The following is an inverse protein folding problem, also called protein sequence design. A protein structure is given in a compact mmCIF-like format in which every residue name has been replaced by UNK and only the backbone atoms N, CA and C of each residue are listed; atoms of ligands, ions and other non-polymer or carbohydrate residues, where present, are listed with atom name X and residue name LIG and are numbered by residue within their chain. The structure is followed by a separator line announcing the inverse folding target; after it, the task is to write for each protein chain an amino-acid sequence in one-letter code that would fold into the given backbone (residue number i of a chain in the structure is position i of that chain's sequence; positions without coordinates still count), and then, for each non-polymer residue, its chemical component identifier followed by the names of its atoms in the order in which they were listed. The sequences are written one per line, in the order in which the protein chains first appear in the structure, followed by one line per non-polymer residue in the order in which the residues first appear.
data_IF_662920436657
#
_entry.id   IF_662920436657
#
_cell.length_a   1.000
_cell.length_b   1.000
_cell.length_c   1.000
_cell.angle_alpha   90.00
_cell.angle_beta   90.00
_cell.angle_gamma   90.00
#
_symmetry.space_group_name_H-M   'P 1'
#
loop_
_entity.id
_entity.type
_entity.pdbx_description
1 polymer ?
#
# COMPACT_ATOMS: atom_id res chain seq x y z
N UNK A 1 5.05 21.52 7.13
CA UNK A 1 5.24 21.15 6.08
C UNK A 1 5.55 20.88 5.54
N UNK A 2 5.78 19.89 4.10
CA UNK A 2 6.67 18.75 3.30
C UNK A 2 7.97 19.51 3.28
N UNK A 3 7.72 20.63 2.79
CA UNK A 3 9.28 21.70 2.47
C UNK A 3 10.08 21.31 3.54
N UNK A 4 9.69 21.91 4.43
CA UNK A 4 10.66 21.52 5.73
C UNK A 4 11.00 20.56 6.28
N UNK A 5 10.02 19.14 6.30
CA UNK A 5 10.29 17.92 7.08
C UNK A 5 11.00 16.52 6.03
N UNK A 6 11.23 16.89 4.99
CA UNK A 6 12.61 16.86 4.08
C UNK A 6 13.66 16.89 3.94
N UNK A 7 13.95 18.30 4.70
CA UNK A 7 15.30 18.64 4.57
C UNK A 7 15.82 17.83 6.39
N UNK A 8 14.56 17.85 6.98
CA UNK A 8 14.77 17.34 8.61
C UNK A 8 15.30 16.20 8.88
N UNK A 9 14.80 15.27 7.75
CA UNK A 9 14.61 13.66 7.81
C UNK A 9 16.17 13.74 7.24
N UNK A 10 16.55 14.00 6.16
CA UNK A 10 18.04 13.92 5.18
C UNK A 10 19.01 14.30 6.69
N UNK A 11 18.72 15.30 7.22
CA UNK A 11 19.81 15.85 8.07
C UNK A 11 20.04 14.88 9.61
N UNK A 12 18.75 13.97 9.90
CA UNK A 12 19.24 12.94 10.84
C UNK A 12 21.25 11.95 11.03
N UNK A 13 21.67 12.33 11.75
CA UNK A 13 22.84 11.17 11.91
C UNK A 13 22.67 10.12 11.05
N UNK A 14 21.81 9.14 11.36
CA UNK A 14 21.20 7.83 11.09
C UNK A 14 21.28 7.73 9.40
N UNK A 15 20.34 9.16 8.51
CA UNK A 15 20.33 8.95 7.33
C UNK A 15 20.93 9.58 6.73
N UNK A 16 22.06 10.54 7.22
CA UNK A 16 23.17 11.40 6.65
C UNK A 16 24.31 10.09 6.57
N UNK A 17 24.65 9.18 7.48
CA UNK A 17 25.65 8.01 7.67
C UNK A 17 25.25 6.95 6.30
N UNK A 18 23.93 6.72 6.28
CA UNK A 18 23.87 5.57 5.66
C UNK A 18 23.89 6.31 3.78
N UNK A 19 23.69 7.68 3.79
CA UNK A 19 23.46 8.41 2.21
C UNK A 19 24.70 8.75 2.20
N UNK A 20 25.79 9.20 3.39
CA UNK A 20 27.19 9.66 3.32
C UNK A 20 26.96 10.92 3.30
N UNK A 21 27.97 11.40 4.15
CA UNK A 21 28.39 13.32 4.47
C UNK A 21 28.24 14.18 3.42
N UNK A 22 28.40 13.68 2.34
CA UNK A 22 28.98 14.46 1.29
C UNK A 22 27.68 14.44 0.26
N UNK A 23 26.80 14.21 0.27
CA UNK A 23 25.57 13.59 -0.05
C UNK A 23 24.63 14.79 -0.44
N UNK A 24 24.42 15.60 -1.79
CA UNK A 24 23.67 16.54 -1.82
C UNK A 24 22.90 16.26 -2.79
N UNK A 25 21.41 17.17 -2.90
CA UNK A 25 20.24 16.68 -3.56
C UNK A 25 20.88 16.59 -5.21
N UNK A 26 20.44 16.03 -6.26
CA UNK A 26 20.71 15.96 -7.61
C UNK A 26 19.56 16.93 -8.22
N UNK A 27 18.36 16.82 -7.42
CA UNK A 27 17.15 18.28 -8.14
C UNK A 27 15.95 18.15 -7.35
N UNK A 28 15.85 19.17 -7.39
CA UNK A 28 14.51 19.94 -6.88
C UNK A 28 13.51 18.22 -6.03
N UNK A 29 13.42 18.45 -4.80
CA UNK A 29 12.13 17.56 -4.01
C UNK A 29 10.96 17.72 -5.04
N UNK A 30 10.63 16.63 -5.49
CA UNK A 30 8.94 16.97 -6.29
C UNK A 30 8.66 15.72 -5.23
N UNK A 31 6.92 16.13 -5.01
CA UNK A 31 5.79 15.42 -4.20
C UNK A 31 4.60 15.45 -5.00
N UNK A 32 3.74 13.97 -5.09
CA UNK A 32 2.51 14.33 -5.71
C UNK A 32 1.50 13.72 -4.54
N UNK A 33 0.19 13.58 -4.47
CA UNK A 33 -0.63 13.45 -3.41
C UNK A 33 -0.82 11.87 -3.79
N UNK A 34 -1.33 10.72 -2.85
CA UNK A 34 -1.51 9.81 -3.44
C UNK A 34 -2.91 9.63 -3.03
N UNK A 35 -3.79 9.22 -4.25
CA UNK A 35 -5.39 9.26 -3.49
C UNK A 35 -5.52 7.79 -3.41
N UNK A 36 -6.18 7.70 -2.15
CA UNK A 36 -5.90 6.38 -1.35
C UNK A 36 -7.14 6.25 -0.72
N UNK A 37 -8.18 6.88 -1.37
CA UNK A 37 -9.71 6.54 -0.71
C UNK A 37 -10.83 5.76 -1.73
N UNK A 38 -10.12 4.52 -2.02
CA UNK A 38 -11.36 3.80 -2.94
C UNK A 38 -12.91 3.43 -2.00
N UNK A 39 -13.69 3.93 -2.82
CA UNK A 39 -15.29 3.86 -2.37
C UNK A 39 -15.60 5.62 -1.92
N UNK A 40 -14.41 6.23 -1.89
CA UNK A 40 -15.26 7.56 -1.55
C UNK A 40 -15.60 8.68 -3.08
N UNK A 41 -15.00 7.88 -3.75
CA UNK A 41 -15.11 8.37 -5.22
C UNK A 41 -15.92 8.15 -6.24
N UNK A 42 -16.48 8.29 -7.22
CA UNK A 42 -17.13 7.42 -8.14
C UNK A 42 -16.43 6.31 -8.98
N UNK A 43 -16.36 5.16 -9.08
CA UNK A 43 -15.50 4.04 -9.87
C UNK A 43 -15.92 4.05 -11.49
N UNK A 44 -17.43 4.39 -11.78
CA UNK A 44 -17.83 4.83 -12.97
C UNK A 44 -19.20 6.07 -13.05
N UNK A 45 -18.97 6.30 -14.44
CA UNK A 45 -20.34 6.77 -14.84
C UNK A 45 -20.83 6.49 -16.25
N UNK A 46 -21.89 6.80 -16.36
CA UNK A 46 -22.58 6.12 -17.61
C UNK A 46 -21.96 4.94 -18.61
N UNK A 47 -20.68 5.65 -19.53
CA UNK A 47 -20.13 5.39 -20.39
C UNK A 47 -18.32 4.88 -19.97
N UNK A 48 -18.53 5.41 -18.86
CA UNK A 48 -17.25 5.70 -18.13
C UNK A 48 -16.40 5.01 -16.96
N UNK A 49 -15.28 4.29 -16.71
CA UNK A 49 -14.46 3.61 -15.77
C UNK A 49 -13.46 4.18 -15.66
N UNK A 50 -13.42 4.54 -13.87
CA UNK A 50 -12.28 5.47 -13.34
C UNK A 50 -11.52 3.97 -12.72
N UNK A 51 -9.99 4.41 -13.42
CA UNK A 51 -8.92 3.78 -12.76
C UNK A 51 -7.61 4.11 -12.28
N UNK A 52 -6.89 3.34 -11.16
CA UNK A 52 -5.87 3.61 -10.97
C UNK A 52 -6.11 5.33 -9.80
N UNK A 53 -5.07 6.18 -9.93
CA UNK A 53 -5.62 7.46 -9.19
C UNK A 53 -6.95 7.88 -9.35
N UNK A 54 -7.62 7.87 -11.03
CA UNK A 54 -8.50 8.69 -11.04
C UNK A 54 -9.85 7.93 -10.21
N UNK A 55 -9.11 6.49 -9.78
CA UNK A 55 -10.33 5.99 -8.66
C UNK A 55 -9.87 6.16 -7.75
N UNK A 56 -8.76 6.61 -7.20
CA UNK A 56 -8.51 6.51 -5.80
C UNK A 56 -7.78 5.27 -5.32
N UNK A 57 -7.36 4.44 -5.98
CA UNK A 57 -7.31 3.10 -5.72
C UNK A 57 -5.48 2.62 -4.80
N UNK A 58 -4.88 3.81 -4.11
CA UNK A 58 -3.55 3.44 -3.25
C UNK A 58 -4.60 3.14 -2.30
N UNK A 59 -2.96 2.48 -1.85
CA UNK A 59 -2.82 2.10 -0.16
C UNK A 59 -3.12 3.28 0.90
N UNK A 60 -3.62 3.70 1.60
CA UNK A 60 -3.36 4.51 2.75
C UNK A 60 -2.80 4.33 3.64
N UNK A 61 -1.85 3.31 4.00
CA UNK A 61 -0.54 2.93 4.98
C UNK A 61 0.46 2.38 4.18
N UNK A 62 0.59 1.96 2.93
CA UNK A 62 1.88 1.96 2.52
C UNK A 62 2.09 3.30 1.76
N UNK A 63 1.42 4.09 0.62
CA UNK A 63 1.26 4.41 -0.39
C UNK A 63 1.77 3.80 -1.69
N UNK A 64 1.24 3.01 -1.37
CA UNK A 64 1.47 2.10 -2.81
C UNK A 64 0.36 2.37 -3.67
N UNK A 65 0.14 2.71 -5.12
CA UNK A 65 -0.70 2.89 -5.98
C UNK A 65 -0.50 2.01 -7.17
N UNK A 66 0.97 1.78 -7.74
CA UNK A 66 1.06 1.42 -9.23
C UNK A 66 0.46 -0.34 -9.04
N UNK A 67 0.53 -1.13 -7.82
CA UNK A 67 -0.29 -2.52 -8.42
C UNK A 67 -1.64 -2.43 -8.30
N UNK A 68 -2.34 -1.25 -7.62
CA UNK A 68 -4.04 -1.26 -7.37
C UNK A 68 -4.30 -0.45 -8.58
N UNK A 69 -3.39 0.63 -9.62
CA UNK A 69 -3.76 0.65 -10.87
C UNK A 69 -3.99 0.05 -12.03
N UNK A 70 -2.80 -1.28 -11.56
CA UNK A 70 -3.19 -2.32 -12.73
C UNK A 70 -4.33 -2.98 -12.35
N UNK A 71 -4.58 -3.32 -11.50
CA UNK A 71 -5.72 -4.29 -11.05
C UNK A 71 -6.79 -3.62 -11.64
N UNK A 72 -7.17 -2.59 -11.25
CA UNK A 72 -8.15 -1.42 -11.77
C UNK A 72 -8.19 -1.40 -13.29
N UNK A 73 -7.19 -1.51 -13.86
CA UNK A 73 -6.72 -1.15 -15.01
C UNK A 73 -7.65 -2.84 -16.00
N UNK A 74 -6.85 -3.68 -15.37
CA UNK A 74 -7.52 -5.23 -15.99
C UNK A 74 -8.97 -5.46 -15.53
N UNK A 75 -9.52 -4.98 -14.55
CA UNK A 75 -10.78 -5.08 -14.47
C UNK A 75 -11.66 -4.41 -15.52
N UNK A 76 -11.29 -3.42 -15.84
CA UNK A 76 -12.27 -2.62 -16.40
C UNK A 76 -11.72 -3.11 -17.78
N UNK A 77 -10.98 -3.33 -18.04
CA UNK A 77 -10.71 -3.86 -19.56
C UNK A 77 -11.43 -5.27 -19.43
N UNK A 78 -11.31 -6.39 -18.28
CA UNK A 78 -12.57 -7.48 -18.73
C UNK A 78 -14.20 -6.82 -19.04
N UNK A 79 -14.33 -5.71 -18.22
CA UNK A 79 -16.18 -5.49 -18.31
C UNK A 79 -16.38 -4.72 -19.60
N UNK A 80 -15.72 -4.35 -19.63
CA UNK A 80 -15.32 -3.97 -21.57
C UNK A 80 -15.57 -4.79 -22.47
N UNK A 81 -15.53 -6.54 -21.96
CA UNK A 81 -15.64 -7.29 -22.77
C UNK A 81 -16.73 -8.17 -22.82
N UNK A 82 -17.35 -8.23 -21.32
CA UNK A 82 -18.10 -9.12 -20.77
C UNK A 82 -19.49 -8.58 -19.54
N UNK A 83 -18.82 -7.41 -19.20
CA UNK A 83 -20.37 -6.89 -18.57
C UNK A 83 -20.48 -5.07 -18.18
N UNK A 84 -19.45 -4.18 -19.07
CA UNK A 84 -20.21 -2.91 -19.20
C UNK A 84 -19.64 -2.20 -18.00
N UNK A 85 -20.01 -0.98 -17.41
CA UNK A 85 -19.94 0.03 -16.09
C UNK A 85 -20.40 -0.60 -14.68
N UNK A 86 -20.94 -1.50 -14.59
CA UNK A 86 -21.81 -2.42 -13.90
C UNK A 86 -20.95 -3.36 -13.27
N UNK A 87 -20.09 -4.40 -14.45
CA UNK A 87 -19.55 -5.45 -13.77
C UNK A 87 -18.60 -4.69 -13.48
N UNK A 88 -17.59 -4.00 -14.13
CA UNK A 88 -16.16 -3.10 -13.71
C UNK A 88 -16.70 -3.05 -12.06
N UNK A 89 -17.24 -1.85 -11.56
CA UNK A 89 -17.92 -1.72 -10.50
C UNK A 89 -18.05 -2.61 -9.33
N UNK A 90 -18.88 -3.37 -9.48
CA UNK A 90 -18.43 -4.82 -8.72
C UNK A 90 -17.19 -5.48 -8.35
N UNK A 91 -16.56 -5.25 -9.74
CA UNK A 91 -14.89 -6.30 -9.40
C UNK A 91 -13.96 -5.45 -8.79
N UNK A 92 -14.45 -3.95 -9.30
CA UNK A 92 -12.98 -3.07 -8.37
C UNK A 92 -13.23 -3.01 -6.85
N UNK A 93 -15.07 -2.90 -6.53
CA UNK A 93 -15.57 -2.98 -5.30
C UNK A 93 -15.05 -4.48 -4.44
N UNK A 94 -15.04 -5.49 -5.10
CA UNK A 94 -14.98 -6.88 -4.72
C UNK A 94 -13.05 -6.66 -4.19
N UNK A 95 -12.28 -6.83 -5.07
CA UNK A 95 -11.20 -6.35 -5.35
C UNK A 95 -10.05 -5.35 -4.44
N UNK A 96 -10.56 -3.97 -4.19
CA UNK A 96 -9.99 -2.87 -3.59
C UNK A 96 -10.66 -2.55 -1.95
N UNK A 97 -11.84 -2.83 -1.77
CA UNK A 97 -12.36 -2.23 -0.27
C UNK A 97 -12.36 -2.79 0.16
N UNK A 98 -11.81 -4.12 0.36
CA UNK A 98 -11.83 -4.98 1.78
C UNK A 98 -10.09 -4.57 2.04
N UNK A 99 -9.19 -4.57 1.29
CA UNK A 99 -8.23 -3.96 1.90
C UNK A 99 -7.79 -2.58 1.96
N UNK A 100 -8.49 -1.71 1.19
CA UNK A 100 -8.86 -0.02 1.76
C UNK A 100 -9.14 0.17 2.94
N UNK A 101 -10.13 -0.71 3.34
CA UNK A 101 -10.80 -0.59 5.07
C UNK A 101 -10.22 -1.12 5.87
N UNK A 102 -9.56 -2.11 5.90
CA UNK A 102 -8.51 -2.63 6.67
C UNK A 102 -7.29 -1.73 6.93
N UNK A 103 -6.61 -1.56 5.95
CA UNK A 103 -5.56 0.05 5.54
C UNK A 103 -5.65 1.12 6.44
N UNK A 104 -7.05 1.34 6.24
CA UNK A 104 -7.32 2.88 7.14
C UNK A 104 -7.40 2.50 8.33
N UNK A 105 -8.09 1.12 8.89
CA UNK A 105 -8.67 0.94 10.48
C UNK A 105 -7.16 0.79 10.97
N UNK A 106 -6.10 0.20 10.24
CA UNK A 106 -5.00 0.01 10.70
C UNK A 106 -3.79 1.08 11.06
N UNK A 107 -4.33 1.71 10.33
CA UNK A 107 -3.47 3.49 10.05
C UNK A 107 -4.17 4.42 11.10
N UNK A 108 -5.84 4.22 11.59
CA UNK A 108 -6.26 4.74 12.55
C UNK A 108 -5.30 4.16 14.00
N UNK A 109 -5.10 3.13 14.03
CA UNK A 109 -4.93 2.62 15.32
C UNK A 109 -3.16 3.19 15.56
N UNK A 110 -2.41 3.07 14.52
CA UNK A 110 -1.29 3.18 14.39
C UNK A 110 -0.75 4.90 14.82
N UNK A 111 -1.71 5.46 14.10
CA UNK A 111 -1.62 6.94 14.59
C UNK A 111 -1.63 7.25 16.37
N UNK A 112 -2.01 6.12 17.11
CA UNK A 112 -1.83 6.88 17.88
C UNK A 112 -0.17 6.10 18.49
N UNK A 113 0.31 7.28 19.24
CA UNK A 113 1.80 6.93 19.69
C UNK A 113 2.01 6.04 20.80
N UNK A 114 0.83 5.24 21.35
CA UNK A 114 1.50 3.92 22.25
C UNK A 114 1.25 2.90 21.15
N UNK A 115 -0.11 2.58 20.27
CA UNK A 115 0.04 2.17 19.29
C UNK A 115 1.16 2.05 18.31
N UNK A 116 1.82 2.69 18.17
CA UNK A 116 3.11 2.84 17.26
C UNK A 116 4.16 2.33 17.94
N UNK A 117 4.56 2.42 19.16
CA UNK A 117 5.38 2.18 19.98
C UNK A 117 5.85 0.64 20.22
N UNK A 118 3.97 0.61 20.58
CA UNK A 118 4.42 -1.21 20.78
C UNK A 118 4.68 -1.80 19.42
N UNK A 119 4.00 -1.55 18.40
CA UNK A 119 4.40 -2.43 17.27
C UNK A 119 5.64 -2.29 16.66
N UNK A 120 6.70 -0.95 17.24
CA UNK A 120 7.69 -1.24 16.63
C UNK A 120 8.48 -1.52 17.49
N UNK A 121 8.30 -1.91 18.39
CA UNK A 121 9.19 -2.69 19.84
C UNK A 121 8.81 -4.62 19.59
N UNK A 122 7.49 -4.45 18.85
CA UNK A 122 7.31 -6.01 18.58
C UNK A 122 7.87 -6.29 17.18
N UNK A 123 8.01 -5.46 16.53
CA UNK A 123 8.70 -5.85 15.43
C UNK A 123 10.28 -6.14 15.52
N UNK A 124 10.58 -5.20 16.55
CA UNK A 124 12.42 -5.30 16.55
C UNK A 124 12.55 -6.47 17.44
N UNK A 125 12.29 -7.17 17.72
CA UNK A 125 12.30 -8.48 18.73
C UNK A 125 13.70 -9.16 17.99
N UNK A 126 13.21 -9.63 17.03
CA UNK A 126 13.76 -10.79 16.55
C UNK A 126 14.24 -10.21 14.99
N UNK A 127 14.94 -11.17 14.23
CA UNK A 127 15.11 -11.30 13.06
C UNK A 127 14.25 -11.55 11.90
N UNK A 128 13.67 -12.59 12.94
CA UNK A 128 12.08 -13.06 12.03
C UNK A 128 11.19 -12.25 12.19
N UNK A 129 10.51 -11.40 13.18
CA UNK A 129 9.79 -10.30 13.19
C UNK A 129 9.75 -9.53 12.41
N UNK A 130 11.41 -9.44 12.36
CA UNK A 130 11.51 -7.71 11.42
C UNK A 130 11.11 -8.46 9.90
N UNK A 131 11.58 -9.50 9.04
CA UNK A 131 11.28 -10.36 8.21
C UNK A 131 9.90 -9.87 8.16
N UNK A 132 9.35 -10.95 8.65
CA UNK A 132 7.55 -10.77 8.40
C UNK A 132 6.74 -9.70 8.19
N UNK A 133 7.40 -8.56 9.27
CA UNK A 133 6.98 -7.27 9.02
C UNK A 133 7.12 -6.49 8.07
N UNK A 134 8.31 -6.75 7.22
CA UNK A 134 9.04 -6.18 6.16
C UNK A 134 8.08 -6.96 4.99
N UNK A 135 8.01 -8.00 4.97
CA UNK A 135 6.95 -8.89 3.76
C UNK A 135 5.65 -8.79 3.99
N UNK A 136 4.83 -8.63 5.36
CA UNK A 136 3.80 -8.12 5.50
C UNK A 136 3.23 -7.01 5.04
N UNK A 137 4.28 -5.41 5.34
CA UNK A 137 4.12 -4.62 5.17
C UNK A 137 4.30 -4.11 3.60
N UNK A 138 5.38 -4.58 2.79
CA UNK A 138 5.68 -4.35 1.26
C UNK A 138 5.13 -5.39 0.84
N UNK A 139 5.37 -7.06 0.48
CA UNK A 139 4.59 -7.99 -0.38
C UNK A 139 3.29 -8.04 -0.52
N UNK A 140 2.61 -8.57 -1.66
CA UNK A 140 1.08 -8.95 -1.30
C UNK A 140 1.47 -10.43 -1.14
N UNK A 141 1.92 -10.64 0.22
CA UNK A 141 2.17 -11.18 1.88
C UNK A 141 0.71 -10.76 2.62
N UNK A 142 0.02 -11.76 2.84
CA UNK A 142 -1.50 -11.51 2.71
C UNK A 142 -1.78 -10.46 4.28
N UNK A 143 -1.56 -9.34 4.71
CA UNK A 143 -2.18 -8.43 5.19
C UNK A 143 -3.88 -8.89 5.46
N UNK A 144 -4.47 -8.91 4.23
CA UNK A 144 -5.66 -9.84 4.20
C UNK A 144 -5.76 -11.17 5.08
N UNK A 145 -5.17 -11.99 4.95
CA UNK A 145 -4.89 -13.67 5.96
C UNK A 145 -4.92 -13.10 7.14
N UNK A 146 -3.84 -12.43 7.89
CA UNK A 146 -4.25 -12.09 9.10
C UNK A 146 -5.39 -12.27 10.06
N UNK A 147 -6.40 -11.36 9.21
CA UNK A 147 -7.76 -11.12 9.77
C UNK A 147 -8.94 -11.41 8.67
N UNK A 148 -8.50 -12.33 7.65
CA UNK A 148 -9.81 -13.47 7.11
C UNK A 148 -9.48 -14.68 7.15
N UNK A 149 -10.11 -14.96 8.65
CA UNK A 149 -9.26 -16.87 8.35
C UNK A 149 -10.53 -17.73 7.49
N UNK A 150 -11.14 -17.27 7.09
CA UNK A 150 -11.87 -17.85 5.83
C UNK A 150 -10.80 -18.23 4.52
N UNK A 151 -10.34 -17.04 4.26
CA UNK A 151 -9.41 -17.71 3.32
C UNK A 151 -7.92 -18.44 3.46
N UNK A 152 -7.80 -19.20 4.66
CA UNK A 152 -6.70 -19.89 5.57
C UNK A 152 -6.34 -21.01 4.11
N UNK A 153 -5.18 -21.18 4.31
CA UNK A 153 -4.67 -22.91 3.45
C UNK A 153 -3.64 -23.16 3.72
N UNK A 154 -3.14 -24.39 3.98
CA UNK A 154 -1.55 -25.50 4.12
C UNK A 154 -0.51 -24.64 3.52
N UNK A 155 0.33 -24.11 4.08
CA UNK A 155 1.26 -23.59 3.57
C UNK A 155 1.69 -21.87 3.03
N UNK A 156 0.86 -21.36 3.33
CA UNK A 156 0.02 -19.96 2.56
C UNK A 156 1.04 -19.07 3.81
N UNK A 157 1.65 -19.19 4.81
CA UNK A 157 2.82 -18.17 5.40
C UNK A 157 4.43 -18.63 5.17
N UNK A 158 4.55 -19.18 3.67
CA UNK A 158 5.58 -20.05 3.33
C UNK A 158 5.66 -19.90 1.82
N UNK A 159 5.37 -18.91 1.29
CA UNK A 159 5.51 -18.66 -0.18
C UNK A 159 6.91 -18.36 -0.44
N UNK A 160 8.03 -19.03 -1.16
CA UNK A 160 9.13 -18.39 -1.29
C UNK A 160 8.92 -16.89 -1.73
N UNK A 161 9.77 -16.05 -1.44
CA UNK A 161 9.72 -14.29 -1.59
C UNK A 161 9.83 -13.96 -3.00
N UNK A 162 9.34 -12.78 -3.50
CA UNK A 162 9.85 -12.43 -4.43
C UNK A 162 11.67 -12.27 -4.87
N UNK A 163 12.19 -13.10 -5.26
CA UNK A 163 13.17 -12.98 -5.11
C UNK A 163 13.76 -13.35 -6.79
N UNK A 164 14.31 -12.12 -7.09
CA UNK A 164 15.06 -11.99 -8.34
C UNK A 164 16.05 -12.65 -8.64
N UNK A 165 16.52 -14.24 -9.10
CA UNK A 165 17.49 -14.84 -8.91
C UNK A 165 18.12 -14.34 -9.89
N UNK A 166 19.46 -13.73 -9.38
CA UNK A 166 20.53 -13.06 -9.94
C UNK A 166 21.28 -14.24 -11.00
#
# INVERSE_FOLDING_TARGET
DMKQRWPDLLDRPHIRELLGTDAAPESPHRAWPIPARVGDVPLVGDRVMYVGDAAATGDPMTGEGIAQAMVSGRLAAEAVRSGGTAAYERAARAALLADHRMSVTLTRALSHRKGAQIALALTGTSGWTRRNFARWLFEDYPRALLFTPRRWSRGMFTPPGATFRR
#
